data_IF_480371506683
#
_entry.id   IF_480371506683
#
_cell.length_a   1.000
_cell.length_b   1.000
_cell.length_c   1.000
_cell.angle_alpha   90.00
_cell.angle_beta   90.00
_cell.angle_gamma   90.00
#
_symmetry.space_group_name_H-M   'P 1'
#
loop_
_entity.id
_entity.type
_entity.pdbx_description
1 polymer ?
#
# COMPACT_ATOMS: atom_id res chain seq x y z
N UNK A 1 40.54 -16.54 38.74
CA UNK A 1 38.78 -16.99 38.31
C UNK A 1 37.85 -16.02 38.69
N UNK A 2 37.13 -15.60 38.42
CA UNK A 2 36.12 -14.86 39.49
C UNK A 2 34.74 -15.52 40.06
N UNK A 3 34.89 -15.21 40.68
CA UNK A 3 34.00 -16.32 41.98
C UNK A 3 32.31 -16.78 41.04
N UNK A 4 31.56 -17.85 40.59
CA UNK A 4 30.69 -18.50 40.02
C UNK A 4 29.44 -17.68 40.50
N UNK A 5 29.62 -17.05 41.58
CA UNK A 5 28.70 -16.30 42.03
C UNK A 5 29.28 -15.41 43.36
N UNK A 6 28.77 -14.25 43.61
CA UNK A 6 29.05 -13.37 43.93
C UNK A 6 28.39 -12.09 44.36
N UNK A 7 27.67 -12.51 46.05
CA UNK A 7 25.85 -11.90 46.47
C UNK A 7 26.75 -9.76 46.66
N UNK A 8 27.84 -9.16 46.28
CA UNK A 8 27.64 -7.87 46.41
C UNK A 8 28.05 -7.58 44.85
N UNK A 9 28.54 -8.30 43.95
CA UNK A 9 28.01 -7.64 42.91
C UNK A 9 27.38 -9.30 41.95
N UNK A 10 26.27 -9.42 42.33
CA UNK A 10 25.28 -10.14 41.52
C UNK A 10 25.04 -9.92 40.41
N UNK A 11 24.95 -8.28 39.57
CA UNK A 11 24.59 -7.62 38.69
C UNK A 11 25.69 -8.40 37.22
N UNK A 12 27.26 -8.11 37.61
CA UNK A 12 28.39 -8.32 36.76
C UNK A 12 28.58 -10.00 36.52
N UNK A 13 27.89 -10.99 37.53
CA UNK A 13 28.34 -12.52 38.07
C UNK A 13 27.93 -13.04 36.97
N UNK A 14 28.48 -14.22 36.18
CA UNK A 14 28.44 -15.22 35.38
C UNK A 14 27.25 -15.74 35.64
N UNK A 15 26.55 -15.82 36.54
CA UNK A 15 25.24 -16.92 37.23
C UNK A 15 24.43 -15.93 37.15
N UNK A 16 24.22 -14.99 36.87
CA UNK A 16 23.07 -13.90 36.86
C UNK A 16 22.91 -13.44 35.49
N UNK A 17 23.80 -12.93 34.64
CA UNK A 17 23.96 -13.32 32.94
C UNK A 17 23.16 -14.38 32.75
N UNK A 18 24.13 -15.45 32.85
CA UNK A 18 23.48 -16.55 32.45
C UNK A 18 21.74 -17.18 32.60
N UNK A 19 21.34 -17.14 34.17
CA UNK A 19 20.05 -17.22 34.41
C UNK A 19 19.06 -15.81 34.06
N UNK A 20 19.44 -14.85 33.87
CA UNK A 20 18.47 -13.94 32.62
C UNK A 20 18.66 -14.12 31.33
N UNK A 21 20.16 -14.87 30.89
CA UNK A 21 19.52 -15.64 29.65
C UNK A 21 18.66 -16.61 29.52
N UNK A 22 18.73 -17.72 30.07
CA UNK A 22 17.81 -19.23 30.37
C UNK A 22 16.54 -18.67 30.33
N UNK A 23 16.23 -17.71 31.37
CA UNK A 23 14.65 -17.30 31.83
C UNK A 23 14.54 -16.66 30.77
N UNK A 24 15.01 -15.71 29.77
CA UNK A 24 14.70 -14.78 28.75
C UNK A 24 14.33 -16.38 27.53
N UNK A 25 14.85 -16.76 27.45
CA UNK A 25 14.39 -17.95 26.77
C UNK A 25 13.34 -18.56 26.81
N UNK A 26 12.69 -19.37 28.33
CA UNK A 26 12.07 -19.70 28.61
C UNK A 26 10.60 -18.78 28.23
N UNK A 27 11.19 -17.72 28.65
CA UNK A 27 9.49 -16.87 28.86
C UNK A 27 9.23 -16.71 27.24
N UNK A 28 10.00 -16.47 26.40
CA UNK A 28 10.00 -16.31 24.85
C UNK A 28 9.15 -17.40 24.49
N UNK A 29 9.37 -18.51 24.73
CA UNK A 29 8.89 -19.92 24.39
C UNK A 29 7.46 -20.12 24.10
N UNK A 30 7.36 -19.31 25.75
CA UNK A 30 5.56 -19.09 26.21
C UNK A 30 4.89 -17.98 25.78
N UNK A 31 5.42 -16.94 24.81
CA UNK A 31 5.00 -15.86 24.60
C UNK A 31 3.73 -16.03 23.39
N UNK A 32 3.14 -17.15 23.12
CA UNK A 32 2.51 -17.75 21.83
C UNK A 32 0.93 -18.03 22.39
N UNK A 33 0.76 -18.06 24.08
CA UNK A 33 -0.54 -18.58 24.24
C UNK A 33 -1.05 -19.27 25.07
N UNK A 34 0.23 -18.93 26.28
CA UNK A 34 -0.49 -19.28 27.57
C UNK A 34 -0.06 -17.94 28.83
N UNK A 35 -1.00 -17.62 28.66
CA UNK A 35 -0.80 -16.66 30.06
C UNK A 35 -1.98 -17.07 31.01
N UNK A 36 -2.03 -17.33 32.10
CA UNK A 36 -3.37 -17.74 33.25
C UNK A 36 -4.02 -16.92 32.96
N UNK A 37 -5.22 -17.07 32.94
CA UNK A 37 -6.39 -15.98 32.54
C UNK A 37 -6.82 -15.11 31.04
N UNK A 38 -6.73 -15.72 30.59
CA UNK A 38 -7.47 -15.39 28.88
C UNK A 38 -8.38 -16.67 28.54
N UNK A 39 -9.28 -16.40 29.41
CA UNK A 39 -10.51 -17.07 28.86
C UNK A 39 -11.05 -16.19 28.00
N UNK A 40 -10.82 -17.20 26.18
CA UNK A 40 -11.36 -17.05 25.09
C UNK A 40 -12.86 -17.63 25.10
N UNK A 41 -13.42 -15.99 25.65
CA UNK A 41 -15.14 -16.09 25.26
C UNK A 41 -15.13 -15.34 23.83
N UNK A 42 -15.18 -16.51 23.03
CA UNK A 42 -15.53 -16.40 21.33
C UNK A 42 -16.80 -16.02 21.70
N UNK A 43 -17.37 -14.57 21.35
CA UNK A 43 -18.55 -14.49 20.70
C UNK A 43 -18.69 -14.85 19.42
N UNK A 44 -19.76 -15.61 19.08
CA UNK A 44 -19.71 -15.98 17.36
C UNK A 44 -20.75 -15.01 17.50
N UNK A 45 -20.44 -13.85 16.38
CA UNK A 45 -21.20 -13.24 15.32
C UNK A 45 -21.18 -14.22 14.04
N UNK A 46 -21.63 -14.75 13.05
CA UNK A 46 -22.09 -15.43 12.14
C UNK A 46 -22.39 -14.56 10.96
N UNK A 47 -22.14 -15.21 9.89
CA UNK A 47 -22.67 -14.72 8.50
C UNK A 47 -22.01 -13.83 7.52
N UNK A 48 -21.41 -14.61 7.01
CA UNK A 48 -21.54 -15.00 5.41
C UNK A 48 -21.39 -13.86 4.41
N UNK A 49 -20.82 -13.92 3.37
CA UNK A 49 -20.39 -15.10 2.10
C UNK A 49 -19.30 -14.22 1.16
N UNK A 50 -18.54 -15.57 0.89
CA UNK A 50 -17.60 -15.24 -0.19
C UNK A 50 -17.15 -14.01 -1.21
N UNK A 51 -15.90 -14.27 -1.63
CA UNK A 51 -15.33 -15.32 -2.47
C UNK A 51 -14.21 -14.98 -2.85
N UNK A 52 -13.43 -16.19 -2.78
CA UNK A 52 -12.23 -17.24 -3.85
C UNK A 52 -11.61 -15.58 -4.98
N UNK A 53 -10.47 -15.93 -4.99
CA UNK A 53 -8.91 -16.76 -5.27
C UNK A 53 -7.90 -16.46 -5.02
N UNK A 54 -6.65 -16.94 -4.58
CA UNK A 54 -5.40 -17.13 -5.50
C UNK A 54 -4.90 -18.29 -4.71
N UNK A 55 -4.99 -19.32 -4.72
CA UNK A 55 -4.09 -20.29 -4.10
C UNK A 55 -3.08 -20.77 -5.05
N UNK A 56 -1.47 -20.38 -4.21
CA UNK A 56 -0.32 -20.90 -4.55
C UNK A 56 0.50 -20.75 -3.61
N UNK A 57 1.29 -21.48 -2.80
CA UNK A 57 2.34 -22.00 -2.24
C UNK A 57 2.72 -21.18 -0.86
N UNK A 58 2.11 -21.77 -0.16
CA UNK A 58 2.83 -22.71 1.17
C UNK A 58 4.32 -22.76 1.47
N UNK A 59 4.36 -21.36 1.68
CA UNK A 59 5.67 -21.47 3.31
C UNK A 59 5.58 -19.83 3.59
N UNK A 60 4.64 -19.76 4.14
CA UNK A 60 5.04 -18.23 4.85
C UNK A 60 3.65 -17.93 5.57
N UNK A 61 2.89 -18.35 6.03
CA UNK A 61 1.65 -18.14 7.05
C UNK A 61 2.10 -18.87 8.61
N UNK A 62 2.74 -17.70 9.10
CA UNK A 62 3.12 -17.52 10.28
C UNK A 62 3.25 -16.18 10.89
N UNK A 63 3.01 -15.32 10.26
CA UNK A 63 2.77 -13.88 10.64
C UNK A 63 1.55 -13.83 11.28
N UNK A 64 1.31 -13.77 12.98
CA UNK A 64 0.27 -14.04 13.68
C UNK A 64 -0.81 -12.56 13.51
N UNK A 65 -1.71 -12.87 13.87
CA UNK A 65 -3.08 -12.21 13.72
C UNK A 65 -3.30 -11.08 14.90
N UNK A 66 -2.02 -10.79 15.45
CA UNK A 66 -1.27 -9.22 16.31
C UNK A 66 -1.58 -8.34 15.41
N UNK A 67 -1.35 -8.24 14.00
CA UNK A 67 -1.25 -6.62 13.69
C UNK A 67 -2.58 -5.92 12.93
N UNK A 68 -3.91 -7.09 12.77
CA UNK A 68 -5.21 -6.25 12.26
C UNK A 68 -5.86 -5.38 13.12
N UNK A 69 -5.45 -5.96 14.93
CA UNK A 69 -6.21 -5.26 15.85
C UNK A 69 -5.84 -4.18 16.20
N UNK A 70 -4.52 -3.85 16.00
CA UNK A 70 -3.61 -2.30 16.78
C UNK A 70 -4.06 -1.12 16.04
N UNK A 71 -4.92 -1.19 14.96
CA UNK A 71 -5.28 0.26 13.63
C UNK A 71 -6.19 1.13 14.42
N UNK A 72 -6.86 0.60 15.18
CA UNK A 72 -8.14 1.21 16.11
C UNK A 72 -8.25 1.78 17.10
N UNK A 73 -7.52 2.00 17.67
CA UNK A 73 -7.61 2.34 18.91
C UNK A 73 -5.84 3.21 19.84
N UNK A 74 -5.63 4.48 19.68
CA UNK A 74 -4.44 5.00 20.50
C UNK A 74 -4.57 4.64 22.31
N UNK A 75 -5.30 3.74 22.70
CA UNK A 75 -5.55 4.04 23.84
C UNK A 75 -5.32 2.58 24.46
N UNK A 76 -4.56 1.43 23.97
CA UNK A 76 -3.92 0.35 24.67
C UNK A 76 -2.69 0.48 25.45
N UNK A 77 -2.67 1.45 26.24
CA UNK A 77 -2.08 0.99 27.59
C UNK A 77 -2.35 -0.05 28.04
N UNK A 78 -0.55 -0.66 28.10
CA UNK A 78 -0.07 -1.70 28.73
C UNK A 78 -1.01 -2.16 29.86
N UNK A 79 -1.43 -3.40 29.56
CA UNK A 79 -2.87 -3.47 30.46
C UNK A 79 -2.24 -4.15 31.54
N UNK A 80 -2.00 -3.24 32.80
CA UNK A 80 -1.57 -3.85 34.23
C UNK A 80 -2.23 -4.97 34.78
N UNK A 81 -3.16 -5.51 33.97
CA UNK A 81 -4.19 -6.41 34.68
C UNK A 81 -3.99 -7.92 34.83
N UNK A 82 -2.52 -8.60 34.40
CA UNK A 82 -2.27 -9.53 34.70
C UNK A 82 -1.39 -9.91 35.79
N UNK A 83 -0.89 -9.07 36.68
CA UNK A 83 0.03 -8.81 38.23
C UNK A 83 -0.81 -9.02 39.06
N UNK A 84 -2.02 -9.00 39.48
CA UNK A 84 -2.35 -9.06 40.68
C UNK A 84 -4.00 -9.76 40.53
N UNK A 85 -3.86 -11.13 40.13
CA UNK A 85 -5.04 -11.90 40.91
C UNK A 85 -4.00 -13.38 41.61
N UNK A 86 -3.23 -12.94 41.99
CA UNK A 86 -2.51 -14.37 43.19
C UNK A 86 -2.79 -13.45 44.62
N UNK A 87 -3.98 -13.94 45.13
CA UNK A 87 -4.86 -13.30 46.32
C UNK A 87 -3.83 -13.81 47.56
N UNK A 88 -3.38 -12.74 48.02
CA UNK A 88 -2.86 -12.23 49.67
C UNK A 88 -1.68 -13.93 50.37
N UNK A 89 -1.01 -13.93 50.69
CA UNK A 89 -0.22 -14.77 51.54
C UNK A 89 0.65 -13.84 51.64
N UNK A 90 2.12 -13.81 52.40
CA UNK A 90 3.27 -13.63 52.42
C UNK A 90 4.18 -14.59 51.62
N UNK A 91 3.97 -14.52 50.35
CA UNK A 91 4.85 -15.22 49.00
C UNK A 91 6.03 -14.07 48.48
N UNK A 92 7.10 -14.61 48.66
CA UNK A 92 8.31 -13.67 47.72
C UNK A 92 7.95 -13.80 45.94
N UNK A 93 8.39 -13.21 45.40
CA UNK A 93 8.58 -12.29 44.22
C UNK A 93 9.38 -14.37 43.66
N UNK A 94 9.87 -14.20 44.32
CA UNK A 94 10.86 -15.74 44.23
C UNK A 94 10.24 -16.85 43.86
N UNK A 95 9.17 -16.71 45.36
CA UNK A 95 8.05 -18.38 45.20
C UNK A 95 7.05 -18.12 43.36
N UNK A 96 6.60 -17.15 44.18
CA UNK A 96 5.71 -17.14 42.60
C UNK A 96 6.56 -17.23 41.46
N UNK A 97 7.98 -16.73 41.03
CA UNK A 97 8.63 -17.06 39.90
C UNK A 97 8.51 -18.98 39.74
N UNK A 98 9.00 -19.37 41.16
CA UNK A 98 9.32 -20.62 40.77
C UNK A 98 7.80 -21.82 41.00
N UNK A 99 6.52 -20.91 41.15
CA UNK A 99 5.33 -21.86 41.32
C UNK A 99 5.04 -21.42 39.50
N UNK A 100 5.07 -20.40 39.23
CA UNK A 100 4.86 -20.16 37.71
C UNK A 100 5.35 -20.98 36.89
N UNK A 101 7.55 -21.26 36.97
CA UNK A 101 8.00 -22.46 36.44
C UNK A 101 7.48 -23.81 36.72
N UNK A 102 7.00 -23.71 37.51
CA UNK A 102 6.34 -25.20 37.90
C UNK A 102 5.83 -25.83 37.08
N UNK A 103 4.53 -24.74 37.02
CA UNK A 103 3.11 -24.90 35.77
C UNK A 103 3.75 -25.30 34.40
N UNK A 104 4.34 -23.81 33.70
CA UNK A 104 4.92 -24.22 32.61
C UNK A 104 5.99 -25.88 32.57
N UNK A 105 6.28 -26.01 33.49
CA UNK A 105 7.13 -27.44 33.44
C UNK A 105 6.00 -28.48 33.17
N UNK A 106 5.03 -28.21 34.16
CA UNK A 106 3.85 -29.15 34.18
C UNK A 106 3.49 -29.40 32.86
N UNK A 107 2.86 -28.24 31.75
CA UNK A 107 2.42 -27.95 31.07
C UNK A 107 3.49 -28.34 29.39
N UNK A 108 4.88 -28.19 29.72
CA UNK A 108 5.90 -28.73 28.90
C UNK A 108 5.48 -30.03 28.77
N UNK A 109 5.59 -30.64 29.82
CA UNK A 109 5.83 -32.76 29.85
C UNK A 109 4.05 -32.92 29.26
N UNK A 110 3.26 -32.05 29.55
CA UNK A 110 1.98 -32.66 29.00
C UNK A 110 1.69 -31.87 27.46
N UNK A 111 2.46 -30.72 27.08
CA UNK A 111 2.85 -31.18 25.65
C UNK A 111 3.95 -31.76 25.16
N UNK A 112 4.70 -32.79 25.73
CA UNK A 112 5.44 -33.36 25.01
C UNK A 112 7.12 -32.48 24.63
N UNK A 113 7.16 -31.39 24.64
CA UNK A 113 8.41 -30.44 24.54
C UNK A 113 9.42 -30.67 25.35
N UNK A 114 9.98 -32.10 25.15
CA UNK A 114 11.26 -32.22 25.70
C UNK A 114 12.35 -31.23 25.96
N UNK A 115 12.15 -30.19 24.96
CA UNK A 115 13.56 -28.80 25.05
C UNK A 115 13.28 -27.58 25.82
N UNK A 116 11.94 -27.50 25.78
CA UNK A 116 11.04 -26.14 26.65
C UNK A 116 11.56 -27.04 28.15
N UNK A 117 10.95 -28.42 28.60
CA UNK A 117 11.12 -28.85 29.70
C UNK A 117 12.66 -29.25 30.35
N UNK A 118 13.42 -29.31 29.78
CA UNK A 118 15.33 -28.91 29.83
C UNK A 118 15.56 -27.45 30.37
N UNK A 119 15.25 -26.67 29.10
CA UNK A 119 15.27 -25.63 29.64
C UNK A 119 15.03 -24.94 31.03
N UNK A 120 13.38 -25.10 31.57
CA UNK A 120 12.89 -24.32 32.35
C UNK A 120 13.29 -25.57 33.57
N UNK A 121 13.68 -26.77 33.56
CA UNK A 121 14.51 -27.53 34.73
C UNK A 121 15.77 -26.62 34.90
N UNK A 122 16.48 -26.52 33.73
CA UNK A 122 17.64 -25.49 34.22
C UNK A 122 17.46 -24.44 34.73
N UNK A 123 16.27 -23.62 34.61
CA UNK A 123 16.23 -22.11 34.73
C UNK A 123 15.87 -22.05 36.05
N UNK A 124 15.14 -23.16 36.91
CA UNK A 124 14.90 -23.64 38.25
C UNK A 124 16.01 -24.23 39.33
N UNK A 125 17.26 -24.86 37.94
CA UNK A 125 18.38 -24.98 39.06
C UNK A 125 19.33 -24.32 38.76
N UNK A 126 19.36 -22.73 38.00
CA UNK A 126 20.50 -21.82 38.76
C UNK A 126 19.56 -20.58 39.45
N UNK A 127 18.32 -20.96 39.82
CA UNK A 127 17.41 -20.08 40.85
C UNK A 127 17.85 -20.10 41.89
N UNK A 128 18.08 -21.65 42.13
CA UNK A 128 18.92 -22.09 43.43
C UNK A 128 19.82 -21.46 44.07
N UNK A 129 20.46 -21.03 43.04
CA UNK A 129 21.83 -20.67 43.70
C UNK A 129 21.94 -18.94 43.68
N UNK A 130 20.94 -17.94 44.06
CA UNK A 130 20.34 -16.83 44.10
C UNK A 130 19.35 -16.77 45.93
N UNK A 131 20.01 -15.39 46.49
CA UNK A 131 18.80 -14.99 47.39
C UNK A 131 18.02 -14.62 46.92
N UNK A 132 16.94 -14.59 47.84
CA UNK A 132 15.34 -13.53 47.41
C UNK A 132 15.56 -12.21 46.81
N UNK A 133 16.80 -11.57 47.48
CA UNK A 133 17.19 -9.93 46.76
C UNK A 133 18.00 -10.07 45.07
N UNK A 134 18.64 -11.24 44.53
CA UNK A 134 19.28 -11.30 43.96
C UNK A 134 17.76 -12.18 42.85
N UNK A 135 17.06 -12.41 43.05
CA UNK A 135 16.03 -13.06 42.20
C UNK A 135 15.24 -11.48 42.24
N UNK A 136 14.67 -11.04 42.65
CA UNK A 136 14.24 -9.82 42.98
C UNK A 136 14.84 -8.64 41.78
N UNK A 137 15.95 -8.79 42.05
CA UNK A 137 17.16 -7.50 41.01
C UNK A 137 16.69 -8.13 39.61
N UNK A 138 17.26 -9.74 39.10
CA UNK A 138 17.17 -9.83 38.00
C UNK A 138 15.78 -10.16 37.71
N UNK A 139 14.64 -10.11 38.02
CA UNK A 139 13.08 -9.94 37.11
C UNK A 139 12.93 -8.39 37.36
N UNK A 140 13.41 -7.61 38.28
CA UNK A 140 13.72 -5.84 37.66
C UNK A 140 14.37 -5.68 36.39
N UNK A 141 15.58 -6.19 36.37
CA UNK A 141 16.31 -6.11 35.06
C UNK A 141 16.05 -6.49 33.94
N UNK A 142 15.43 -7.96 33.87
CA UNK A 142 14.00 -8.37 32.87
C UNK A 142 13.19 -7.65 32.51
N UNK A 143 12.41 -6.80 33.17
CA UNK A 143 11.10 -6.17 33.60
C UNK A 143 11.74 -4.46 32.40
N UNK A 144 13.08 -4.08 32.93
CA UNK A 144 13.25 -2.90 32.53
C UNK A 144 13.45 -2.99 31.08
N UNK A 145 15.00 -3.91 30.88
CA UNK A 145 14.70 -4.91 29.56
C UNK A 145 13.49 -5.02 28.58
N UNK A 146 12.90 -5.67 28.66
CA UNK A 146 11.78 -5.51 27.93
C UNK A 146 10.87 -4.51 27.99
N UNK A 147 10.67 -3.52 28.52
CA UNK A 147 9.83 -2.12 28.46
C UNK A 147 10.79 -1.12 27.54
N UNK A 148 12.38 -1.09 27.82
CA UNK A 148 13.03 -0.72 26.80
C UNK A 148 12.85 -1.04 25.26
N UNK A 149 12.62 -2.26 25.12
CA UNK A 149 12.78 -3.44 23.93
C UNK A 149 11.41 -2.60 23.43
N UNK A 150 10.51 -3.04 23.98
CA UNK A 150 8.91 -2.48 23.70
C UNK A 150 8.78 -0.97 22.86
N UNK A 151 9.34 -0.20 23.99
CA UNK A 151 9.32 1.66 23.56
C UNK A 151 9.74 1.57 22.23
N UNK A 152 11.19 0.64 22.14
CA UNK A 152 11.96 0.97 20.88
C UNK A 152 11.06 0.43 19.63
N UNK A 153 10.68 -0.84 19.60
CA UNK A 153 9.36 -1.84 18.62
C UNK A 153 8.47 -0.85 18.06
N UNK A 154 7.33 -0.05 19.16
CA UNK A 154 6.55 0.30 18.59
C UNK A 154 7.31 1.73 18.34
N UNK A 155 8.22 2.77 18.54
CA UNK A 155 8.64 3.54 17.56
C UNK A 155 8.70 3.15 16.49
N UNK A 156 9.42 1.83 15.94
CA UNK A 156 10.21 1.82 14.99
C UNK A 156 8.87 1.46 14.11
N UNK A 157 7.65 0.64 14.53
CA UNK A 157 6.47 0.41 13.90
C UNK A 157 5.77 1.79 13.47
N UNK A 158 5.93 2.61 14.22
CA UNK A 158 5.38 4.12 14.23
C UNK A 158 5.75 4.93 12.87
N UNK A 159 7.14 4.78 12.84
CA UNK A 159 8.08 4.97 11.56
C UNK A 159 8.14 4.83 10.49
N UNK A 160 8.10 3.47 10.65
CA UNK A 160 7.45 2.24 9.07
C UNK A 160 5.99 3.33 8.86
N UNK A 161 4.90 3.07 9.78
CA UNK A 161 3.58 3.68 9.18
C UNK A 161 3.66 4.87 8.50
N UNK A 162 4.38 5.98 9.30
CA UNK A 162 4.43 7.06 9.02
C UNK A 162 5.33 7.16 7.87
N UNK A 163 6.64 6.68 7.46
CA UNK A 163 7.28 6.68 6.08
C UNK A 163 6.61 6.28 4.96
N UNK A 164 5.37 4.84 5.11
CA UNK A 164 4.46 4.27 4.19
C UNK A 164 3.36 5.56 3.80
N UNK A 165 2.42 5.83 4.65
CA UNK A 165 1.48 7.34 4.57
C UNK A 165 2.48 7.98 4.09
N UNK A 166 3.75 9.12 4.13
CA UNK A 166 4.16 9.54 3.30
C UNK A 166 4.44 9.28 1.87
N UNK A 167 5.51 8.06 1.45
CA UNK A 167 5.02 7.20 -0.01
C UNK A 167 3.80 7.06 -0.72
N UNK A 168 3.08 7.23 -0.04
CA UNK A 168 1.70 7.17 -0.69
C UNK A 168 1.13 8.37 -0.92
N UNK A 169 1.53 9.17 -0.26
CA UNK A 169 0.72 11.09 -0.27
C UNK A 169 2.29 10.89 -1.55
N UNK A 170 3.36 11.06 -1.84
CA UNK A 170 4.23 11.66 -2.80
C UNK A 170 3.88 10.87 -3.82
N UNK A 171 3.68 9.58 -4.11
CA UNK A 171 3.12 8.68 -5.24
C UNK A 171 1.98 9.15 -5.79
N UNK A 172 1.11 9.92 -5.14
CA UNK A 172 -0.31 10.40 -5.41
C UNK A 172 -0.45 11.99 -5.66
N UNK A 173 0.52 12.61 -5.16
CA UNK A 173 0.97 14.19 -5.33
C UNK A 173 1.81 14.16 -6.88
N UNK A 174 2.78 13.36 -6.62
CA UNK A 174 3.60 13.04 -8.37
C UNK A 174 2.61 12.61 -9.30
N UNK A 175 1.70 12.25 -8.82
CA UNK A 175 0.48 11.40 -10.05
C UNK A 175 -0.21 13.01 -10.67
N UNK A 176 -0.71 13.72 -9.68
CA UNK A 176 -1.32 14.87 -9.76
C UNK A 176 -0.43 16.16 -10.69
N UNK A 177 0.65 16.10 -10.21
CA UNK A 177 1.67 16.89 -10.83
C UNK A 177 1.43 16.71 -12.20
N UNK A 178 1.85 15.23 -12.86
CA UNK A 178 2.20 15.15 -13.61
C UNK A 178 1.10 15.04 -14.91
N UNK A 179 -0.37 14.83 -14.20
CA UNK A 179 -1.49 14.86 -14.79
C UNK A 179 -1.85 16.63 -15.05
N UNK A 180 -1.99 17.43 -14.01
CA UNK A 180 -1.68 18.66 -14.22
C UNK A 180 -0.66 19.16 -15.20
N UNK A 181 0.67 19.16 -15.38
CA UNK A 181 1.35 19.33 -16.52
C UNK A 181 1.02 18.64 -17.60
N UNK A 182 0.15 17.91 -18.35
CA UNK A 182 -0.26 17.00 -19.30
C UNK A 182 -1.22 18.15 -19.82
N UNK A 183 -1.95 18.36 -19.17
CA UNK A 183 -3.33 19.21 -19.09
C UNK A 183 -2.83 20.70 -19.73
N UNK A 184 -2.38 21.00 -18.52
CA UNK A 184 -1.92 22.44 -19.03
C UNK A 184 -0.82 22.59 -20.59
N UNK A 185 -0.20 21.43 -20.58
CA UNK A 185 0.67 21.23 -22.10
C UNK A 185 -0.33 21.41 -23.37
N UNK A 186 -1.83 20.24 -23.20
CA UNK A 186 -2.43 20.11 -24.09
C UNK A 186 -3.49 21.47 -24.15
N UNK A 187 -3.83 22.29 -23.24
CA UNK A 187 -4.75 23.47 -23.45
C UNK A 187 -3.56 24.24 -24.11
N UNK A 188 -2.72 24.88 -23.49
CA UNK A 188 -1.58 25.93 -23.93
C UNK A 188 -1.40 25.25 -25.83
N UNK A 189 -1.25 24.25 -26.20
CA UNK A 189 -0.83 23.42 -27.66
C UNK A 189 -2.35 24.43 -28.36
N UNK A 190 -3.54 23.71 -27.76
CA UNK A 190 -4.65 23.93 -28.82
C UNK A 190 -4.77 25.66 -28.83
N UNK A 191 -4.52 26.27 -27.61
CA UNK A 191 -4.42 28.31 -27.55
C UNK A 191 -3.53 28.36 -28.83
N UNK A 192 -2.53 28.03 -28.63
CA UNK A 192 -1.35 28.30 -29.75
C UNK A 192 -1.88 27.69 -31.48
N UNK A 193 -2.13 26.82 -31.34
CA UNK A 193 -2.97 26.31 -32.42
C UNK A 193 -4.01 26.56 -32.93
N UNK A 194 -4.92 27.66 -31.94
CA UNK A 194 -5.98 28.98 -32.55
C UNK A 194 -5.17 29.88 -33.23
N UNK A 195 -4.32 30.32 -32.82
CA UNK A 195 -3.46 31.77 -32.86
C UNK A 195 -2.82 31.17 -34.82
N UNK A 196 -2.52 30.31 -34.80
CA UNK A 196 -1.52 29.95 -36.07
C UNK A 196 -2.38 29.66 -36.96
N UNK A 197 -3.76 29.37 -36.16
CA UNK A 197 -4.91 29.43 -38.02
C UNK A 197 -5.43 30.69 -38.32
N UNK A 198 -5.75 31.56 -36.58
CA UNK A 198 -6.26 32.82 -36.87
C UNK A 198 -5.60 33.38 -37.93
N UNK A 199 -3.92 33.62 -37.88
CA UNK A 199 -3.13 34.69 -38.60
C UNK A 199 -3.15 33.92 -40.08
N UNK A 200 -3.78 32.93 -40.58
CA UNK A 200 -4.04 32.21 -41.76
C UNK A 200 -5.76 32.48 -42.10
N UNK A 201 -6.63 33.36 -41.58
CA UNK A 201 -7.91 32.66 -41.86
C UNK A 201 -8.38 33.46 -43.15
N UNK A 202 -7.70 34.53 -43.88
CA UNK A 202 -7.84 34.51 -45.12
C UNK A 202 -7.84 33.25 -45.83
N UNK A 203 -7.10 32.69 -45.70
CA UNK A 203 -6.16 31.58 -46.39
C UNK A 203 -7.30 30.05 -46.18
N UNK A 204 -7.77 30.08 -44.89
CA UNK A 204 -8.40 29.47 -44.25
C UNK A 204 -10.37 29.51 -45.14
N UNK A 205 -10.81 30.84 -44.82
CA UNK A 205 -12.02 31.41 -45.88
C UNK A 205 -12.11 30.70 -47.27
N UNK A 206 -11.27 31.25 -47.91
CA UNK A 206 -10.97 30.50 -49.25
C UNK A 206 -11.25 29.15 -49.46
N UNK A 207 -10.50 28.50 -48.54
CA UNK A 207 -10.37 26.94 -48.28
C UNK A 207 -12.14 26.17 -48.56
N UNK A 208 -12.41 27.25 -47.59
CA UNK A 208 -14.40 27.08 -46.90
C UNK A 208 -15.01 26.96 -48.28
N UNK A 209 -14.63 28.40 -49.11
CA UNK A 209 -15.52 28.49 -50.28
C UNK A 209 -15.19 27.81 -51.59
N UNK A 210 -14.09 27.38 -51.86
CA UNK A 210 -13.72 26.37 -52.81
C UNK A 210 -14.39 25.37 -52.14
N UNK A 211 -14.19 25.09 -50.63
CA UNK A 211 -14.96 23.34 -50.56
C UNK A 211 -15.99 22.43 -50.78
N UNK A 212 -16.85 24.08 -50.71
CA UNK A 212 -17.94 24.10 -50.90
C UNK A 212 -18.88 23.98 -52.58
N UNK A 213 -17.84 24.48 -53.27
CA UNK A 213 -17.73 23.99 -54.79
C UNK A 213 -17.63 22.57 -54.96
N UNK A 214 -16.72 21.81 -54.50
CA UNK A 214 -16.47 20.55 -54.55
C UNK A 214 -17.55 19.92 -54.38
N UNK A 215 -17.85 18.83 -55.31
CA UNK A 215 -18.67 17.93 -55.26
C UNK A 215 -18.73 16.34 -54.87
N UNK A 216 -17.57 15.97 -55.70
CA UNK A 216 -17.08 14.69 -55.83
C UNK A 216 -16.15 14.44 -54.32
N UNK A 217 -16.85 13.46 -53.99
CA UNK A 217 -16.25 13.18 -52.25
C UNK A 217 -14.50 12.99 -52.52
N UNK A 218 -14.12 12.48 -53.57
CA UNK A 218 -12.43 11.90 -53.40
C UNK A 218 -11.54 13.33 -53.81
N UNK A 219 -12.38 14.37 -54.93
CA UNK A 219 -11.89 15.87 -54.57
C UNK A 219 -11.63 16.46 -53.22
N UNK A 220 -12.94 16.22 -52.48
CA UNK A 220 -13.35 17.22 -51.07
C UNK A 220 -12.13 15.86 -50.29
N UNK A 221 -12.01 15.06 -49.97
CA UNK A 221 -10.72 14.64 -49.87
C UNK A 221 -9.48 14.96 -49.20
N UNK A 222 -9.10 15.10 -50.97
CA UNK A 222 -7.93 15.56 -51.44
C UNK A 222 -7.44 16.83 -51.21
N UNK A 223 -8.60 17.48 -51.15
CA UNK A 223 -8.45 18.90 -51.15
C UNK A 223 -8.25 19.12 -49.36
N UNK A 224 -8.84 18.61 -48.68
CA UNK A 224 -8.35 18.67 -47.17
C UNK A 224 -6.91 18.01 -46.91
N UNK A 225 -6.75 16.88 -47.47
CA UNK A 225 -5.59 15.89 -46.83
C UNK A 225 -4.33 16.99 -47.45
N UNK A 226 -4.45 18.06 -49.26
CA UNK A 226 -3.50 19.01 -49.37
C UNK A 226 -2.90 20.27 -48.22
N UNK A 227 -4.55 20.90 -47.67
CA UNK A 227 -4.90 21.23 -46.93
C UNK A 227 -3.84 21.20 -45.65
N UNK A 228 -4.12 20.76 -45.20
CA UNK A 228 -3.31 19.71 -43.61
C UNK A 228 -2.42 19.28 -43.77
N UNK A 229 -1.47 18.59 -45.10
CA UNK A 229 -0.20 18.86 -45.06
C UNK A 229 0.65 19.62 -45.27
N UNK A 230 0.06 20.72 -45.92
CA UNK A 230 0.29 22.15 -46.25
C UNK A 230 1.15 22.61 -44.66
N UNK A 231 -0.79 22.99 -44.29
CA UNK A 231 -0.35 23.52 -42.77
C UNK A 231 0.60 22.77 -41.38
N UNK A 232 0.41 21.31 -41.41
CA UNK A 232 1.61 20.65 -40.69
C UNK A 232 2.92 20.46 -41.41
N UNK A 233 3.44 21.19 -42.63
CA UNK A 233 4.33 21.48 -42.76
C UNK A 233 5.01 22.53 -42.44
N UNK A 234 4.12 23.20 -42.35
CA UNK A 234 4.89 24.85 -41.68
C UNK A 234 4.45 24.98 -40.18
N UNK A 235 3.99 24.28 -39.76
CA UNK A 235 3.55 24.11 -38.50
C UNK A 235 5.00 24.14 -37.37
N UNK A 236 6.23 23.28 -37.74
CA UNK A 236 7.70 23.83 -37.06
C UNK A 236 8.22 25.00 -37.42
N UNK A 237 7.85 25.31 -38.67
CA UNK A 237 8.78 26.55 -39.10
C UNK A 237 8.45 27.76 -37.66
N UNK A 238 7.30 27.88 -37.58
CA UNK A 238 7.26 28.68 -36.64
C UNK A 238 7.37 29.42 -35.48
N UNK A 239 7.62 30.66 -35.04
CA UNK A 239 8.51 30.65 -34.13
C UNK A 239 7.83 30.74 -32.68
N UNK A 240 6.94 30.34 -32.43
CA UNK A 240 5.74 29.68 -31.49
C UNK A 240 6.32 28.67 -31.11
N UNK A 241 6.88 27.59 -31.88
CA UNK A 241 7.01 25.83 -31.76
C UNK A 241 8.65 25.83 -32.19
N UNK A 242 9.71 26.90 -32.01
CA UNK A 242 10.95 26.62 -31.96
C UNK A 242 11.51 26.02 -30.87
N UNK A 243 10.91 25.51 -29.46
CA UNK A 243 11.11 24.41 -28.48
C UNK A 243 9.96 23.25 -28.00
N UNK A 244 9.40 23.48 -29.47
CA UNK A 244 8.40 22.29 -28.94
C UNK A 244 8.88 21.02 -29.51
N UNK A 245 8.82 19.86 -28.06
CA UNK A 245 9.24 18.85 -28.54
C UNK A 245 8.23 17.82 -29.82
N UNK A 246 9.04 16.63 -29.67
CA UNK A 246 8.08 16.02 -30.76
C UNK A 246 6.33 15.52 -30.09
N UNK A 247 6.32 15.42 -29.11
CA UNK A 247 5.05 15.29 -28.69
C UNK A 247 3.77 16.16 -28.63
N UNK A 248 4.84 17.39 -28.20
CA UNK A 248 3.71 18.73 -28.32
C UNK A 248 3.95 18.37 -29.54
N UNK A 249 4.23 18.36 -30.64
CA UNK A 249 3.85 18.43 -32.35
C UNK A 249 3.02 17.51 -32.72
N UNK A 250 3.26 16.53 -32.29
CA UNK A 250 2.54 15.34 -33.09
C UNK A 250 0.63 16.04 -32.20
N UNK A 251 0.75 16.56 -30.91
CA UNK A 251 -0.52 16.64 -30.83
C UNK A 251 -1.22 18.04 -31.27
N UNK A 252 -0.05 19.03 -31.44
CA UNK A 252 -0.76 20.19 -32.01
C UNK A 252 -1.30 19.92 -33.54
N UNK A 253 -0.61 18.67 -34.49
CA UNK A 253 -1.01 18.82 -35.23
C UNK A 253 -2.49 17.44 -35.61
N UNK A 254 -2.64 17.14 -34.22
CA UNK A 254 -3.79 16.31 -34.16
C UNK A 254 -5.37 17.38 -33.80
N UNK A 255 -4.81 18.76 -33.07
CA UNK A 255 -5.56 19.73 -32.62
C UNK A 255 -5.59 20.34 -33.85
N UNK A 256 -4.81 20.42 -34.84
CA UNK A 256 -5.27 21.61 -35.90
C UNK A 256 -5.86 20.87 -36.90
N UNK A 257 -5.82 19.04 -37.15
CA UNK A 257 -7.10 18.16 -37.90
C UNK A 257 -8.32 18.23 -37.37
N UNK A 258 -8.09 18.40 -36.00
CA UNK A 258 -9.42 18.57 -35.20
C UNK A 258 -10.47 20.09 -35.26
N UNK A 259 -9.67 21.12 -35.37
CA UNK A 259 -10.31 22.12 -35.82
C UNK A 259 -10.53 22.54 -37.30
N UNK A 260 -9.67 21.91 -37.80
CA UNK A 260 -10.04 22.42 -39.78
C UNK A 260 -11.70 21.19 -39.65
N UNK A 261 -11.44 20.22 -39.28
CA UNK A 261 -12.85 18.98 -39.32
C UNK A 261 -13.88 19.93 -38.82
N UNK A 262 -13.91 20.21 -37.46
CA UNK A 262 -14.71 20.88 -36.86
C UNK A 262 -15.66 22.24 -38.08
N UNK A 263 -14.41 22.68 -38.45
CA UNK A 263 -15.30 23.83 -39.61
C UNK A 263 -15.87 23.58 -40.62
N UNK A 264 -15.54 22.04 -41.48
CA UNK A 264 -16.62 21.78 -42.50
C UNK A 264 -17.04 20.75 -41.71
N UNK A 265 -17.15 19.98 -40.68
CA UNK A 265 -17.96 19.05 -40.47
C UNK A 265 -19.20 18.90 -40.87
N UNK A 266 -20.23 20.26 -41.01
CA UNK A 266 -21.50 20.40 -41.48
C UNK A 266 -21.38 19.90 -42.86
N UNK A 267 -20.22 20.19 -44.11
CA UNK A 267 -20.09 20.56 -45.36
C UNK A 267 -20.01 18.72 -45.64
N UNK A 268 -19.26 18.39 -44.84
CA UNK A 268 -18.62 16.78 -45.23
C UNK A 268 -19.66 15.95 -44.93
N UNK A 269 -20.01 16.12 -43.64
CA UNK A 269 -21.35 14.80 -43.05
C UNK A 269 -22.60 15.18 -44.17
N UNK A 270 -22.85 13.76 -44.92
CA UNK A 270 -23.85 13.37 -45.33
C UNK A 270 -23.60 14.18 -47.05
N UNK A 271 -22.65 13.70 -47.90
CA UNK A 271 -21.94 14.89 -49.23
C UNK A 271 -23.22 14.43 -49.93
N UNK A 272 -23.96 12.90 -49.94
CA UNK A 272 -25.05 12.66 -51.31
C UNK A 272 -26.22 13.16 -50.74
N UNK A 273 -26.72 13.71 -49.17
CA UNK A 273 -27.74 14.23 -48.36
C UNK A 273 -28.60 12.89 -48.35
N UNK A 274 -30.06 13.36 -48.87
CA UNK A 274 -30.69 11.80 -48.09
C UNK A 274 -30.56 10.70 -48.87
N UNK A 275 -29.33 10.50 -49.90
CA UNK A 275 -29.19 9.46 -50.24
C UNK A 275 -28.49 8.56 -49.14
N UNK A 276 -27.61 9.26 -48.80
CA UNK A 276 -26.65 8.61 -47.64
C UNK A 276 -27.32 8.42 -46.05
N UNK A 277 -28.45 9.15 -45.99
CA UNK A 277 -29.40 9.10 -44.63
C UNK A 277 -30.15 7.69 -44.63
N UNK A 278 -31.09 7.64 -46.17
CA UNK A 278 -31.31 6.31 -46.97
C UNK A 278 -30.68 5.11 -46.42
N UNK A 279 -29.62 4.90 -46.78
CA UNK A 279 -28.35 4.12 -46.97
C UNK A 279 -28.02 3.27 -45.35
N UNK A 280 -27.86 4.10 -44.39
CA UNK A 280 -27.25 4.61 -43.21
C UNK A 280 -28.88 3.81 -42.47
N UNK A 281 -29.96 4.39 -42.65
CA UNK A 281 -31.50 3.60 -42.27
C UNK A 281 -31.47 2.39 -42.71
N UNK A 282 -31.15 1.75 -44.04
CA UNK A 282 -31.14 0.17 -44.56
C UNK A 282 -30.24 -0.33 -43.21
N UNK A 283 -29.07 0.16 -43.55
CA UNK A 283 -28.07 -0.84 -42.58
C UNK A 283 -28.40 -0.92 -41.48
N UNK A 284 -28.84 0.08 -40.61
CA UNK A 284 -29.40 -0.29 -39.15
C UNK A 284 -30.57 -0.76 -39.20
N UNK A 285 -31.40 -0.57 -40.03
CA UNK A 285 -32.47 -1.36 -39.85
C UNK A 285 -32.32 -3.38 -40.10
N UNK A 286 -31.40 -3.76 -41.35
CA UNK A 286 -30.67 -4.61 -41.26
C UNK A 286 -29.41 -5.56 -40.11
N UNK A 287 -29.15 -4.50 -39.11
CA UNK A 287 -28.60 -5.01 -38.17
C UNK A 287 -29.88 -5.62 -37.30
N UNK A 288 -30.73 -5.06 -36.25
CA UNK A 288 -32.28 -5.17 -35.86
C UNK A 288 -32.86 -6.41 -36.36
N UNK A 289 -32.56 -6.47 -37.68
CA UNK A 289 -33.23 -8.01 -38.07
C UNK A 289 -32.27 -9.47 -38.29
N UNK A 290 -30.63 -9.17 -38.25
CA UNK A 290 -29.86 -10.41 -37.72
C UNK A 290 -29.28 -11.15 -36.44
N UNK A 291 -30.03 -9.69 -35.54
CA UNK A 291 -29.81 -9.95 -34.40
C UNK A 291 -30.79 -11.34 -33.36
N UNK A 292 -31.96 -11.14 -33.96
CA UNK A 292 -32.83 -12.27 -33.46
C UNK A 292 -33.28 -13.35 -34.09
N UNK A 293 -31.60 -14.03 -33.90
CA UNK A 293 -31.68 -15.83 -34.65
C UNK A 293 -30.65 -16.48 -33.50
#
# INVERSE_FOLDING_TARGET
MPPYYDANNVTQCRAFVDAKRKLRLVLSSVGSGSMPGSSNTAIALGESSAIDSLSAANHAHRFSAFATLFLVSPQFIMNNSTFLVLRSGERSDSEHLIEFLKILLAESINGHDKTLSAQIREVLRCLTAFDEKGVRKLLRTLKDEHRKRTAYLLYLQQSRLTLLQLRSYLEKLSSRVQREKSLTMECLVEVLVRFYLEQRDVYLRRFMADFQLLKAQDERTDAVERTLAMLNARLPLEPMWKHADAEMLAYARKSLERSLMAQIYVLALYPNGEADQCRDRYVARSEDMGGGA
#
